data_IF_802611664245
#
_entry.id   IF_802611664245
#
_cell.length_a   1.000
_cell.length_b   1.000
_cell.length_c   1.000
_cell.angle_alpha   90.00
_cell.angle_beta   90.00
_cell.angle_gamma   90.00
#
_symmetry.space_group_name_H-M   'P 1'
#
loop_
_entity.id
_entity.type
_entity.pdbx_description
1 polymer ?
#
# COMPACT_ATOMS: atom_id res chain seq x y z
N UNK A 1 7.08 8.57 -10.99
CA UNK A 1 6.15 7.25 -10.51
C UNK A 1 6.31 6.98 -8.62
N UNK A 2 5.93 7.30 -7.57
CA UNK A 2 5.86 6.92 -6.87
C UNK A 2 6.13 5.46 -6.47
N UNK A 3 5.55 4.44 -7.00
CA UNK A 3 5.51 3.16 -7.18
C UNK A 3 7.09 2.43 -7.70
N UNK A 4 7.57 3.60 -8.29
CA UNK A 4 9.27 2.82 -8.35
C UNK A 4 10.11 3.25 -7.39
N UNK A 5 9.63 4.33 -6.42
CA UNK A 5 10.88 5.23 -5.05
C UNK A 5 10.23 4.11 -3.80
N UNK A 6 9.56 3.48 -3.65
CA UNK A 6 9.13 2.06 -2.68
C UNK A 6 10.54 1.74 -2.47
N UNK A 7 11.04 1.72 -1.03
CA UNK A 7 12.05 0.76 -0.52
C UNK A 7 12.40 -0.54 -0.85
N UNK A 8 13.05 -0.90 -1.49
CA UNK A 8 13.37 -3.05 -1.59
C UNK A 8 13.85 -3.73 -0.14
N UNK A 9 13.50 -4.36 -0.10
CA UNK A 9 14.23 -5.43 1.36
C UNK A 9 13.08 -4.47 2.82
N UNK A 10 11.86 -3.97 2.92
CA UNK A 10 11.46 -3.84 3.75
C UNK A 10 10.52 -4.94 4.38
N UNK A 11 9.72 -5.27 5.92
CA UNK A 11 8.88 -6.39 5.70
C UNK A 11 7.68 -5.76 5.16
N UNK A 12 6.95 -6.66 4.51
CA UNK A 12 5.27 -6.37 4.19
C UNK A 12 4.57 -6.41 5.10
N UNK A 13 3.57 -5.50 4.88
CA UNK A 13 2.26 -4.80 5.11
C UNK A 13 1.75 -6.39 5.89
N UNK A 14 0.44 -6.13 7.02
CA UNK A 14 -0.64 -7.08 7.07
C UNK A 14 -1.07 -8.00 5.94
N UNK A 15 -0.92 -6.83 4.89
CA UNK A 15 -1.39 -7.76 3.56
C UNK A 15 -0.36 -8.57 2.76
N UNK A 16 0.75 -8.67 3.74
CA UNK A 16 1.75 -9.93 2.87
C UNK A 16 2.47 -9.33 1.85
N UNK A 17 1.73 -8.32 1.07
CA UNK A 17 2.73 -7.89 -0.31
C UNK A 17 3.36 -7.08 0.26
N UNK A 18 5.01 -7.71 -0.93
CA UNK A 18 5.99 -6.69 -0.82
C UNK A 18 6.53 -6.09 -1.57
N UNK A 19 6.71 -4.82 -1.46
CA UNK A 19 7.02 -3.99 -2.39
C UNK A 19 7.61 -4.19 -3.14
N UNK A 20 8.67 -5.45 -3.73
CA UNK A 20 8.77 -5.89 -5.16
C UNK A 20 7.62 -6.10 -5.95
N UNK A 21 6.58 -7.01 -5.02
CA UNK A 21 5.66 -7.23 -5.75
C UNK A 21 5.08 -5.74 -6.83
N UNK A 22 4.72 -5.06 -6.38
CA UNK A 22 3.98 -3.59 -6.22
C UNK A 22 4.86 -3.16 -8.02
N UNK A 23 6.00 -3.30 -7.83
CA UNK A 23 7.24 -3.07 -9.01
C UNK A 23 7.21 -3.91 -9.93
N UNK A 24 7.07 -5.21 -9.57
CA UNK A 24 7.35 -6.20 -10.74
C UNK A 24 6.13 -5.62 -11.92
N UNK A 25 5.20 -5.43 -11.89
CA UNK A 25 4.46 -4.86 -12.66
C UNK A 25 3.50 -3.42 -12.55
N UNK A 26 4.53 -2.38 -13.14
CA UNK A 26 4.10 -0.94 -12.47
C UNK A 26 3.00 -0.33 -12.92
N UNK A 27 2.83 -0.96 -14.73
CA UNK A 27 1.36 -0.11 -15.17
C UNK A 27 0.15 -0.93 -14.74
N UNK A 28 -0.06 -2.22 -14.50
CA UNK A 28 -1.29 -2.58 -13.75
C UNK A 28 -0.86 -2.31 -12.05
N UNK A 29 0.00 -2.03 -11.66
CA UNK A 29 -0.19 -1.49 -10.10
C UNK A 29 -0.60 -0.29 -9.96
N UNK A 30 0.05 0.68 -11.01
CA UNK A 30 -0.90 2.25 -11.02
C UNK A 30 -2.01 2.09 -12.04
N UNK A 31 -2.52 1.12 -12.49
CA UNK A 31 -3.69 1.61 -13.26
C UNK A 31 -4.92 0.91 -11.99
N UNK A 32 -4.42 -0.11 -11.07
CA UNK A 32 -5.30 -0.34 -10.06
C UNK A 32 -5.65 0.48 -8.74
N UNK A 33 -3.94 1.07 -8.28
CA UNK A 33 -4.10 2.33 -7.17
C UNK A 33 -4.72 3.74 -7.86
N UNK A 34 -4.97 3.87 -9.48
CA UNK A 34 -5.72 5.18 -9.86
C UNK A 34 -7.20 4.77 -9.71
N UNK A 35 -7.83 3.76 -10.01
CA UNK A 35 -8.78 3.26 -9.98
C UNK A 35 -9.53 3.32 -8.10
N UNK A 36 -8.93 2.93 -7.85
CA UNK A 36 -9.10 2.57 -6.20
C UNK A 36 -9.18 3.83 -5.45
N UNK A 37 -8.14 4.59 -5.93
CA UNK A 37 -8.03 6.30 -5.27
C UNK A 37 -9.18 7.52 -6.15
N UNK A 38 -9.49 6.98 -7.05
CA UNK A 38 -10.50 7.30 -8.18
C UNK A 38 -12.08 7.29 -7.47
N UNK A 39 -11.93 6.04 -6.79
CA UNK A 39 -13.79 5.77 -6.39
C UNK A 39 -13.49 6.57 -5.08
N UNK A 40 -12.70 6.44 -4.58
CA UNK A 40 -12.65 6.74 -2.91
C UNK A 40 -13.31 8.69 -2.93
N UNK A 41 -12.68 9.07 -3.89
CA UNK A 41 -12.61 10.42 -4.18
C UNK A 41 -14.30 10.47 -4.51
N UNK A 42 -14.38 9.94 -5.57
CA UNK A 42 -16.09 10.02 -6.01
C UNK A 42 -17.28 9.60 -5.10
N UNK A 43 -16.66 8.88 -3.73
CA UNK A 43 -17.96 8.12 -3.23
C UNK A 43 -17.84 8.71 -1.47
N UNK A 44 -16.49 9.05 -1.34
CA UNK A 44 -16.28 9.92 -0.17
C UNK A 44 -15.75 9.29 1.24
N UNK A 45 -15.85 7.43 0.27
CA UNK A 45 -15.60 6.33 1.41
C UNK A 45 -14.54 5.58 1.33
N UNK A 46 -14.08 5.94 2.74
CA UNK A 46 -12.59 4.87 3.01
C UNK A 46 -12.85 3.48 3.27
N UNK A 47 -11.80 2.59 2.91
CA UNK A 47 -12.26 0.85 3.24
C UNK A 47 -11.92 1.73 4.80
N UNK A 48 -12.99 0.59 5.66
CA UNK A 48 -12.53 0.38 6.88
C UNK A 48 -11.46 -0.26 7.65
N UNK A 49 -10.80 -1.20 7.04
CA UNK A 49 -9.64 -1.50 7.18
C UNK A 49 -8.59 -0.65 7.31
N UNK A 50 -8.40 0.49 6.91
CA UNK A 50 -7.54 1.93 6.60
C UNK A 50 -8.06 2.33 7.85
N UNK A 51 -9.11 2.25 8.70
CA UNK A 51 -9.41 2.75 9.83
C UNK A 51 -8.29 1.98 10.98
N UNK A 52 -8.31 0.71 10.81
CA UNK A 52 -7.13 0.16 11.95
C UNK A 52 -5.83 0.52 12.14
N UNK A 53 -5.32 0.72 13.03
CA UNK A 53 -3.74 1.00 13.21
C UNK A 53 -2.86 -0.50 13.81
N UNK A 54 -2.36 -1.08 13.22
CA UNK A 54 -1.58 -2.13 13.74
C UNK A 54 -0.45 -1.61 14.22
N UNK A 55 -0.14 -2.22 15.53
CA UNK A 55 1.28 -1.29 16.53
C UNK A 55 1.81 -2.56 16.56
N UNK A 56 3.26 -2.09 16.29
CA UNK A 56 4.26 -3.49 16.54
C UNK A 56 5.63 -2.56 17.24
N UNK A 57 5.35 -3.44 18.81
CA UNK A 57 6.56 -2.61 19.52
C UNK A 57 7.82 -3.47 18.74
N UNK A 58 8.84 -2.30 19.15
CA UNK A 58 10.39 -2.54 18.79
C UNK A 58 10.86 -2.97 20.32
N UNK A 59 11.49 -3.68 20.79
CA UNK A 59 12.37 -3.12 21.97
C UNK A 59 13.42 -2.93 21.85
N UNK A 60 13.55 -1.00 22.53
CA UNK A 60 15.00 -0.34 22.77
C UNK A 60 15.60 -1.70 22.82
N UNK A 61 17.25 -1.15 23.01
CA UNK A 61 18.51 -1.41 23.40
C UNK A 61 18.87 -0.88 25.11
#
# INVERSE_FOLDING_TARGET
>A
MAVRQIKNGKAAGPDNIPAEALKSDIEATTNMLYLLFKKIWEEEQVPMDWKEGHLVRIPKK
#
